data_IF_921350831304
#
_entry.id   IF_921350831304
#
_cell.length_a   1.000
_cell.length_b   1.000
_cell.length_c   1.000
_cell.angle_alpha   90.00
_cell.angle_beta   90.00
_cell.angle_gamma   90.00
#
_symmetry.space_group_name_H-M   'P 1'
#
loop_
_entity.id
_entity.type
_entity.pdbx_description
1 polymer ?
#
# COMPACT_ATOMS: atom_id res chain seq x y z
N UNK A 1 -9.72 -23.80 27.12
CA UNK A 1 -9.57 -24.69 25.93
C UNK A 1 -8.71 -24.10 24.78
N UNK A 2 -7.20 -24.27 24.33
CA UNK A 2 -6.40 -23.85 23.64
C UNK A 2 -6.36 -24.62 22.27
N UNK A 3 -6.95 -24.42 21.28
CA UNK A 3 -6.66 -25.23 19.94
C UNK A 3 -5.75 -24.56 19.18
N UNK A 4 -3.98 -25.38 19.36
CA UNK A 4 -3.34 -25.26 18.43
C UNK A 4 -2.95 -25.41 16.82
N UNK A 5 -2.62 -24.67 16.36
CA UNK A 5 -2.03 -24.59 14.83
C UNK A 5 -0.92 -24.91 14.46
N UNK A 6 -0.29 -25.67 14.24
CA UNK A 6 1.24 -25.95 13.37
C UNK A 6 1.38 -25.00 12.32
N UNK A 7 2.64 -24.20 12.25
CA UNK A 7 2.91 -23.82 11.02
C UNK A 7 4.56 -24.62 11.16
N UNK A 8 4.50 -25.30 9.90
CA UNK A 8 5.72 -26.19 9.36
C UNK A 8 6.97 -25.56 8.84
N UNK A 9 8.16 -26.01 9.49
CA UNK A 9 9.33 -25.55 9.40
C UNK A 9 10.10 -25.98 8.18
N UNK A 10 10.50 -24.96 7.49
CA UNK A 10 11.45 -25.35 6.64
C UNK A 10 12.82 -25.06 6.32
N UNK A 11 13.13 -25.81 6.92
CA UNK A 11 15.04 -26.40 6.25
C UNK A 11 16.29 -24.51 6.23
N UNK A 12 17.13 -25.26 6.91
CA UNK A 12 18.13 -24.53 7.35
C UNK A 12 19.37 -24.75 5.96
N UNK A 13 20.14 -24.38 4.92
CA UNK A 13 20.80 -24.91 3.71
C UNK A 13 22.47 -23.70 4.38
N UNK A 14 22.73 -24.29 4.97
CA UNK A 14 24.37 -24.58 4.78
C UNK A 14 25.50 -24.21 3.56
N UNK A 15 25.67 -23.30 3.05
CA UNK A 15 26.33 -23.31 1.48
C UNK A 15 28.06 -22.61 2.07
N UNK A 16 29.07 -23.64 1.34
CA UNK A 16 30.25 -23.38 1.53
C UNK A 16 30.60 -22.22 0.72
N UNK A 17 31.72 -21.00 0.34
CA UNK A 17 32.37 -20.66 0.08
C UNK A 17 33.25 -20.97 -1.38
N UNK A 18 33.14 -21.61 -2.37
CA UNK A 18 34.00 -21.38 -3.21
C UNK A 18 34.07 -19.88 -4.14
N UNK A 19 35.25 -19.46 -4.33
CA UNK A 19 35.41 -18.14 -4.94
C UNK A 19 35.76 -18.55 -5.98
N UNK A 20 35.43 -17.65 -7.14
CA UNK A 20 35.66 -18.15 -8.83
C UNK A 20 36.51 -16.46 -8.56
N UNK A 21 37.38 -16.41 -9.80
CA UNK A 21 38.42 -16.13 -10.77
C UNK A 21 38.39 -14.44 -11.11
N UNK A 22 37.42 -14.08 -11.32
CA UNK A 22 37.17 -12.33 -11.81
C UNK A 22 36.02 -12.39 -10.84
N UNK A 23 36.39 -11.24 -9.43
CA UNK A 23 35.33 -10.81 -8.61
C UNK A 23 34.77 -9.57 -9.13
N UNK A 24 34.45 -8.76 -10.04
CA UNK A 24 33.71 -8.57 -10.98
C UNK A 24 32.15 -9.22 -11.18
N UNK A 25 31.81 -10.31 -11.44
CA UNK A 25 30.71 -10.60 -11.70
C UNK A 25 29.86 -10.82 -10.47
N UNK A 26 30.46 -10.97 -9.82
CA UNK A 26 29.52 -11.34 -8.41
C UNK A 26 29.07 -9.65 -7.50
N UNK A 27 29.55 -8.91 -8.34
CA UNK A 27 29.19 -7.83 -7.52
C UNK A 27 27.36 -7.25 -8.42
N UNK A 28 27.47 -7.49 -9.66
CA UNK A 28 25.97 -7.89 -10.82
C UNK A 28 25.32 -8.46 -9.75
N UNK A 29 25.53 -9.80 -9.66
CA UNK A 29 24.72 -10.90 -9.18
C UNK A 29 23.97 -10.54 -7.74
N UNK A 30 24.94 -10.46 -6.89
CA UNK A 30 24.49 -9.58 -5.63
C UNK A 30 23.46 -8.87 -5.44
N UNK A 31 23.20 -8.05 -6.34
CA UNK A 31 21.82 -7.08 -6.25
C UNK A 31 20.44 -8.44 -6.88
N UNK A 32 20.91 -9.68 -7.02
CA UNK A 32 19.76 -10.39 -8.08
C UNK A 32 19.51 -11.68 -6.69
N UNK A 33 20.17 -11.64 -5.91
CA UNK A 33 19.85 -12.89 -5.06
C UNK A 33 19.43 -12.86 -3.21
N UNK A 34 19.46 -11.21 -2.67
CA UNK A 34 19.08 -11.13 -1.64
C UNK A 34 19.02 -9.50 -0.96
N UNK A 35 17.72 -8.88 -1.93
CA UNK A 35 16.63 -7.86 -1.92
C UNK A 35 15.69 -8.69 -2.48
N UNK A 36 14.67 -8.17 -1.63
CA UNK A 36 13.47 -7.89 -2.13
C UNK A 36 13.13 -7.29 -3.63
N UNK A 37 12.73 -7.45 -4.59
CA UNK A 37 12.24 -6.04 -5.58
C UNK A 37 11.60 -5.59 -4.94
N UNK A 38 11.73 -4.23 -4.94
CA UNK A 38 11.10 -2.96 -4.53
C UNK A 38 9.57 -3.43 -5.53
N UNK A 39 9.00 -2.98 -4.74
CA UNK A 39 6.93 -2.92 -5.15
C UNK A 39 7.02 -1.59 -5.95
N UNK A 40 6.01 -2.38 -7.50
CA UNK A 40 5.87 -1.35 -8.09
C UNK A 40 4.53 -0.76 -7.78
N UNK A 41 4.55 0.40 -7.45
CA UNK A 41 3.01 1.05 -7.24
C UNK A 41 3.02 2.26 -8.10
N UNK A 42 2.02 1.79 -9.23
CA UNK A 42 1.45 2.46 -9.92
C UNK A 42 0.32 3.67 -9.44
N UNK A 43 0.34 4.94 -9.78
CA UNK A 43 -0.84 5.72 -9.91
C UNK A 43 -1.70 5.12 -10.87
N UNK A 44 -3.15 5.19 -10.11
CA UNK A 44 -4.13 5.05 -11.03
C UNK A 44 -5.34 6.05 -10.89
N UNK A 45 -5.54 6.99 -11.83
CA UNK A 45 -6.73 8.15 -12.33
C UNK A 45 -7.74 7.41 -12.97
N UNK A 46 -8.11 6.38 -13.59
CA UNK A 46 -9.06 5.98 -13.79
C UNK A 46 -9.29 4.58 -14.12
N UNK A 47 -10.30 3.82 -14.20
CA UNK A 47 -10.36 2.40 -14.40
C UNK A 47 -9.63 2.07 -15.84
N UNK A 48 -9.50 2.76 -17.04
CA UNK A 48 -8.54 2.50 -17.90
C UNK A 48 -7.23 2.54 -17.56
N UNK A 49 -6.55 3.62 -16.33
CA UNK A 49 -5.09 3.33 -15.66
C UNK A 49 -4.88 2.43 -14.99
N UNK A 50 -6.16 1.83 -14.11
CA UNK A 50 -6.04 0.65 -13.26
C UNK A 50 -5.64 0.05 -14.13
N UNK A 51 -6.30 -0.79 -15.23
CA UNK A 51 -6.34 -2.00 -16.19
C UNK A 51 -4.83 -1.95 -16.80
N UNK A 52 -4.38 -0.64 -16.89
CA UNK A 52 -3.42 -0.96 -17.80
C UNK A 52 -1.68 -1.02 -16.62
N UNK A 53 -2.20 -0.84 -15.67
CA UNK A 53 -1.31 -0.50 -14.81
C UNK A 53 -1.04 -1.94 -13.94
N UNK A 54 -2.29 -2.73 -13.70
CA UNK A 54 -2.15 -4.33 -13.73
C UNK A 54 -2.03 -4.98 -15.06
N UNK A 55 -2.45 -5.02 -16.28
CA UNK A 55 -1.47 -5.69 -17.21
C UNK A 55 0.04 -5.19 -17.47
N UNK A 56 0.52 -4.15 -16.41
CA UNK A 56 1.96 -3.35 -16.97
C UNK A 56 2.54 -4.09 -15.62
N UNK A 57 1.94 -5.22 -15.08
CA UNK A 57 3.17 -5.61 -13.92
C UNK A 57 3.20 -5.01 -12.51
N UNK A 58 2.54 -4.12 -12.24
CA UNK A 58 2.26 -3.23 -10.91
C UNK A 58 2.04 -4.39 -9.90
N UNK A 59 2.76 -4.07 -8.88
CA UNK A 59 2.48 -4.68 -7.80
C UNK A 59 1.39 -4.30 -6.67
N UNK A 60 1.43 -3.22 -6.73
CA UNK A 60 0.00 -2.41 -6.38
C UNK A 60 -0.11 -1.03 -7.15
N UNK A 61 -1.73 -0.77 -6.94
CA UNK A 61 -1.88 0.70 -7.62
C UNK A 61 -2.43 1.81 -6.54
N UNK A 62 -2.66 2.79 -6.44
CA UNK A 62 -3.26 3.61 -5.52
C UNK A 62 -4.13 4.54 -6.53
N UNK A 63 -5.02 5.09 -5.62
CA UNK A 63 -6.03 5.63 -6.21
C UNK A 63 -6.77 7.00 -4.77
N UNK A 64 -7.12 7.63 -6.01
CA UNK A 64 -8.00 8.84 -5.15
C UNK A 64 -9.80 8.28 -5.26
N UNK A 65 -10.13 8.17 -3.78
CA UNK A 65 -11.61 8.33 -3.84
C UNK A 65 -12.22 9.76 -3.63
N UNK A 66 -13.63 9.48 -4.02
CA UNK A 66 -14.46 11.17 -4.24
C UNK A 66 -13.84 11.91 -2.75
N UNK A 67 -13.87 11.57 -1.66
CA UNK A 67 -13.67 12.17 -0.37
C UNK A 67 -12.11 12.21 -0.04
N UNK A 68 -11.67 12.95 0.87
CA UNK A 68 -10.44 13.84 1.37
C UNK A 68 -9.25 13.22 0.67
N UNK A 69 -9.15 13.64 -0.47
CA UNK A 69 -8.36 13.72 -1.37
C UNK A 69 -7.68 14.59 -2.32
N UNK A 70 -6.34 15.03 -2.24
CA UNK A 70 -6.02 16.44 -3.14
C UNK A 70 -6.32 16.76 -4.14
N UNK A 71 -6.55 15.81 -5.09
CA UNK A 71 -7.07 15.93 -6.29
C UNK A 71 -8.80 15.67 -6.67
N UNK A 72 -9.55 16.43 -6.19
CA UNK A 72 -10.55 16.64 -5.85
C UNK A 72 -11.73 16.85 -7.09
N UNK A 73 -10.94 17.49 -7.88
CA UNK A 73 -11.43 18.06 -9.42
C UNK A 73 -10.94 16.92 -10.46
N UNK A 74 -9.77 16.09 -10.64
CA UNK A 74 -9.74 14.70 -11.19
C UNK A 74 -10.67 13.65 -11.31
N UNK A 75 -11.38 13.04 -12.37
CA UNK A 75 -11.69 11.91 -12.06
C UNK A 75 -11.34 10.92 -10.90
N UNK A 76 -11.97 10.81 -9.94
CA UNK A 76 -11.52 10.12 -8.84
C UNK A 76 -12.66 9.09 -8.90
N UNK A 77 -12.47 7.90 -8.30
CA UNK A 77 -13.49 6.67 -7.69
C UNK A 77 -14.49 7.21 -6.84
N UNK A 78 -15.73 6.42 -7.13
CA UNK A 78 -16.49 6.34 -6.69
C UNK A 78 -16.73 4.89 -5.46
N UNK A 79 -17.27 5.65 -4.72
CA UNK A 79 -17.61 4.06 -3.60
C UNK A 79 -17.86 2.95 -4.57
N UNK A 80 -18.53 2.49 -5.46
CA UNK A 80 -19.15 1.21 -6.55
C UNK A 80 -17.14 1.06 -7.29
N UNK A 81 -17.05 2.05 -7.88
CA UNK A 81 -15.69 1.83 -8.33
C UNK A 81 -14.43 1.62 -8.02
N UNK A 82 -14.50 2.18 -6.54
CA UNK A 82 -13.34 1.59 -5.72
C UNK A 82 -13.75 0.27 -5.27
N UNK A 83 -14.52 -0.66 -5.13
CA UNK A 83 -15.11 -2.05 -4.98
C UNK A 83 -14.56 -2.63 -5.86
N UNK A 84 -15.18 -2.25 -7.15
CA UNK A 84 -15.13 -2.84 -8.56
C UNK A 84 -13.35 -2.88 -8.51
N UNK A 85 -12.52 -2.00 -8.32
CA UNK A 85 -11.33 -1.47 -8.24
C UNK A 85 -10.45 -2.50 -7.51
N UNK A 86 -10.87 -3.13 -6.57
CA UNK A 86 -10.15 -3.74 -5.52
C UNK A 86 -10.40 -5.27 -6.01
N UNK A 87 -11.67 -5.29 -6.27
CA UNK A 87 -12.24 -6.76 -6.81
C UNK A 87 -10.95 -7.23 -7.95
N UNK A 88 -11.29 -6.10 -8.66
CA UNK A 88 -10.25 -6.38 -10.02
C UNK A 88 -8.61 -6.76 -9.86
N UNK A 89 -8.50 -6.12 -9.32
CA UNK A 89 -6.92 -5.42 -8.48
C UNK A 89 -6.24 -7.29 -7.84
N UNK A 90 -6.97 -7.38 -6.60
CA UNK A 90 -7.00 -8.87 -6.22
C UNK A 90 -7.21 -10.16 -7.02
N UNK A 91 -7.84 -9.98 -8.28
CA UNK A 91 -8.04 -10.94 -9.08
C UNK A 91 -6.79 -11.79 -9.48
N UNK A 92 -6.04 -10.32 -10.11
CA UNK A 92 -4.57 -10.48 -10.63
C UNK A 92 -3.65 -9.97 -9.20
N UNK A 93 -3.75 -10.20 -8.22
CA UNK A 93 -2.71 -10.32 -7.28
C UNK A 93 -2.21 -8.93 -7.04
N UNK A 94 -2.74 -8.03 -7.47
CA UNK A 94 -2.06 -6.64 -7.35
C UNK A 94 -3.13 -6.15 -5.59
N UNK A 95 -2.29 -5.12 -5.20
CA UNK A 95 -3.00 -4.82 -3.74
C UNK A 95 -3.19 -3.22 -3.97
N UNK A 96 -4.20 -2.47 -3.70
CA UNK A 96 -4.72 -1.24 -3.60
C UNK A 96 -4.96 -0.55 -2.77
N UNK A 97 -4.14 0.71 -3.10
CA UNK A 97 -3.75 1.50 -1.94
C UNK A 97 -4.84 2.83 -2.09
N UNK A 98 -5.42 3.23 -0.89
CA UNK A 98 -5.93 4.78 -1.13
C UNK A 98 -5.84 5.89 -0.98
N UNK A 99 -5.61 7.44 -1.65
CA UNK A 99 -5.29 8.11 -0.76
C UNK A 99 -6.15 9.27 0.18
N UNK A 100 -5.38 9.35 1.29
CA UNK A 100 -6.63 10.48 2.02
C UNK A 100 -5.84 11.89 2.42
N UNK A 101 -4.62 12.25 1.51
CA UNK A 101 -3.76 13.09 1.63
C UNK A 101 -4.06 14.74 1.92
N UNK A 102 -5.32 14.83 2.41
CA UNK A 102 -5.77 16.09 2.88
C UNK A 102 -6.00 16.40 4.36
N UNK A 103 -5.78 17.70 4.71
CA UNK A 103 -5.81 18.07 6.36
C UNK A 103 -7.10 18.13 6.63
N UNK A 104 -7.58 17.70 7.72
CA UNK A 104 -9.01 17.75 8.36
C UNK A 104 -9.39 18.73 9.44
N UNK A 105 -10.58 19.19 9.23
CA UNK A 105 -11.24 19.98 10.17
C UNK A 105 -11.73 18.79 11.36
N UNK A 106 -11.75 19.10 12.74
CA UNK A 106 -12.09 18.19 13.50
C UNK A 106 -13.93 17.90 13.43
N UNK A 107 -14.37 19.08 12.61
CA UNK A 107 -15.86 18.24 11.94
C UNK A 107 -15.80 17.38 10.87
N UNK A 108 -14.83 17.39 10.10
CA UNK A 108 -14.30 16.08 8.98
C UNK A 108 -13.80 14.77 9.47
N UNK A 109 -12.62 14.79 10.57
CA UNK A 109 -12.24 13.89 11.19
C UNK A 109 -13.45 12.75 11.75
N UNK A 110 -14.82 12.90 11.93
CA UNK A 110 -15.64 11.74 12.10
C UNK A 110 -16.56 11.01 10.84
N UNK A 111 -16.14 12.08 9.85
CA UNK A 111 -16.50 11.48 8.12
C UNK A 111 -15.39 10.87 7.85
N UNK A 112 -14.24 11.37 7.84
CA UNK A 112 -12.94 10.62 7.37
C UNK A 112 -13.06 9.33 8.34
N UNK A 113 -13.27 9.18 9.26
CA UNK A 113 -12.81 7.54 9.96
C UNK A 113 -14.04 6.72 9.14
N UNK A 114 -15.40 7.07 9.19
CA UNK A 114 -16.02 6.69 8.66
C UNK A 114 -16.02 5.82 7.51
N UNK A 115 -15.45 6.83 6.67
CA UNK A 115 -14.77 6.40 5.05
C UNK A 115 -13.70 5.63 5.48
N UNK A 116 -12.59 5.73 6.49
CA UNK A 116 -11.65 4.63 6.91
C UNK A 116 -12.71 3.26 6.89
N UNK A 117 -13.29 3.47 7.94
CA UNK A 117 -14.02 1.95 8.05
C UNK A 117 -14.49 1.11 6.81
N UNK A 118 -15.34 2.71 5.54
CA UNK A 118 -15.59 1.51 4.69
C UNK A 118 -14.71 1.10 3.52
N UNK A 119 -13.44 1.94 3.40
CA UNK A 119 -12.18 1.24 2.61
C UNK A 119 -11.92 0.06 3.05
N UNK A 120 -11.73 -0.13 4.74
CA UNK A 120 -11.19 -1.58 5.33
C UNK A 120 -11.92 -2.40 5.56
N UNK A 121 -13.43 -2.26 5.02
CA UNK A 121 -14.24 -3.04 5.14
C UNK A 121 -14.46 -3.69 4.17
N UNK A 122 -14.32 -2.84 2.84
CA UNK A 122 -14.15 -3.72 1.35
C UNK A 122 -12.58 -4.18 0.98
N UNK A 123 -11.53 -4.12 1.61
CA UNK A 123 -10.23 -4.68 1.24
C UNK A 123 -9.59 -4.19 0.78
N UNK A 124 -9.88 -2.87 0.76
CA UNK A 124 -8.10 -1.70 0.72
C UNK A 124 -6.95 -2.35 1.69
N UNK A 125 -6.45 -1.95 0.72
CA UNK A 125 -4.78 -2.98 1.48
C UNK A 125 -4.23 -1.73 2.27
N UNK A 126 -3.71 -0.70 1.74
CA UNK A 126 -3.19 0.46 2.68
C UNK A 126 -3.51 1.89 1.87
N UNK A 127 -3.67 2.72 3.25
CA UNK A 127 -4.06 4.23 3.23
C UNK A 127 -2.63 4.91 3.18
N UNK A 128 -2.86 6.01 2.26
CA UNK A 128 -1.78 7.42 1.94
C UNK A 128 -1.88 8.70 2.55
N UNK A 129 -1.58 8.72 3.50
CA UNK A 129 -2.26 10.08 4.78
C UNK A 129 -1.35 11.02 4.56
N UNK A 130 -1.34 12.54 5.42
CA UNK A 130 -1.14 13.57 5.03
C UNK A 130 -1.28 13.89 6.21
N UNK A 131 -2.42 13.62 7.13
CA UNK A 131 -3.25 14.85 8.66
C UNK A 131 -2.83 13.12 9.73
N UNK A 132 -1.65 13.82 10.42
CA UNK A 132 -1.16 13.36 11.63
C UNK A 132 -2.01 12.81 12.73
N UNK A 133 -3.26 13.54 12.60
CA UNK A 133 -4.21 13.40 13.86
C UNK A 133 -5.00 12.20 12.86
N UNK A 134 -5.46 12.30 12.00
CA UNK A 134 -6.27 11.02 11.26
C UNK A 134 -5.66 9.83 11.03
N UNK A 135 -4.11 10.02 10.87
CA UNK A 135 -3.01 8.66 11.14
C UNK A 135 -3.46 7.89 12.60
N UNK A 136 -2.84 8.79 13.73
CA UNK A 136 -2.61 8.69 14.34
C UNK A 136 -4.38 7.83 15.49
N UNK A 137 -5.30 8.24 14.72
CA UNK A 137 -6.96 7.56 14.79
C UNK A 137 -6.92 6.92 14.30
N UNK A 138 -6.42 6.31 12.65
CA UNK A 138 -7.07 5.23 12.04
C UNK A 138 -5.65 3.84 12.85
N UNK A 139 -4.34 4.41 13.03
CA UNK A 139 -3.58 3.34 13.60
C UNK A 139 -4.34 2.83 15.26
N UNK A 140 -4.64 3.70 16.17
CA UNK A 140 -5.63 3.24 17.27
C UNK A 140 -7.37 2.39 17.01
N UNK A 141 -7.74 2.84 15.99
CA UNK A 141 -9.05 2.17 15.54
C UNK A 141 -9.27 0.97 14.41
N UNK A 142 -7.94 0.68 13.73
CA UNK A 142 -7.25 -0.11 13.04
C UNK A 142 -6.02 0.04 12.92
N UNK A 143 -5.58 -0.97 13.87
CA UNK A 143 -3.70 -1.36 13.58
C UNK A 143 -3.37 -2.25 12.65
N UNK A 144 -4.02 -2.99 11.97
CA UNK A 144 -3.46 -3.56 11.10
C UNK A 144 -3.75 -3.44 9.33
N UNK A 145 -4.51 -1.87 9.57
CA UNK A 145 -4.32 -0.88 8.21
C UNK A 145 -3.22 -0.85 8.20
N UNK A 146 -2.36 -1.03 7.11
CA UNK A 146 -1.09 -0.36 6.61
C UNK A 146 -1.19 0.93 6.07
N UNK A 147 -0.01 1.93 6.98
CA UNK A 147 -0.39 2.91 6.87
C UNK A 147 1.10 3.76 5.63
N UNK A 148 1.20 4.83 5.35
CA UNK A 148 2.20 5.28 4.15
C UNK A 148 2.52 6.43 4.23
N UNK A 149 2.66 7.22 5.10
CA UNK A 149 3.05 8.96 4.68
C UNK A 149 2.93 9.52 3.37
N UNK A 150 2.14 10.19 2.88
CA UNK A 150 1.70 11.15 1.79
C UNK A 150 2.82 11.76 1.40
N UNK A 151 3.42 12.07 0.80
CA UNK A 151 4.55 13.05 0.12
C UNK A 151 4.46 14.83 0.58
N UNK A 152 2.87 14.44 0.80
CA UNK A 152 2.46 16.15 1.18
C UNK A 152 2.06 16.04 2.90
N UNK A 153 2.73 15.04 3.45
CA UNK A 153 2.60 15.38 5.22
C UNK A 153 3.93 16.11 5.52
N UNK A 154 3.38 16.99 6.58
CA UNK A 154 4.26 17.19 6.97
C UNK A 154 5.11 17.00 8.02
N UNK A 155 5.40 16.84 8.05
CA UNK A 155 6.59 16.80 9.56
C UNK A 155 7.13 17.85 10.01
N UNK A 156 7.04 18.61 11.06
CA UNK A 156 8.53 19.45 11.69
C UNK A 156 9.60 18.96 12.49
N UNK A 157 10.63 18.53 12.09
CA UNK A 157 11.57 18.08 12.75
C UNK A 157 12.06 19.20 14.08
N UNK A 158 12.63 19.01 15.04
CA UNK A 158 12.66 19.73 16.46
C UNK A 158 13.88 20.36 15.99
N UNK A 159 14.75 20.06 15.04
CA UNK A 159 16.45 20.06 15.10
C UNK A 159 16.56 21.50 13.93
#
# INVERSE_FOLDING_TARGET
>A
MALSRHFTKYGKHTRSKSCDENGLLKQLVFWRNGMKNPELLSPCGSPETLQAAVKGGADAVYLGGNLFNARMNAKNFDDNQIKEAVSFSHENGVRVYITLNTLLTDRELKKALRYVSFLYSNGVDALITADLGLTAAIHRYFPDFELHASTQAFGHSTD
#
